data_IF_409753271325
#
_entry.id   IF_409753271325
#
_cell.length_a   1.000
_cell.length_b   1.000
_cell.length_c   1.000
_cell.angle_alpha   90.00
_cell.angle_beta   90.00
_cell.angle_gamma   90.00
#
_symmetry.space_group_name_H-M   'P 1'
#
loop_
_entity.id
_entity.type
_entity.pdbx_description
1 polymer ?
#
# COMPACT_ATOMS: atom_id res chain seq x y z
N UNK A 1 9.02 25.75 25.80
CA UNK A 1 8.67 24.60 24.21
C UNK A 1 7.62 23.72 25.28
N UNK A 2 6.29 24.01 24.53
CA UNK A 2 5.37 22.87 24.98
C UNK A 2 5.46 21.40 24.47
N UNK A 3 5.01 20.82 25.29
CA UNK A 3 5.53 19.00 25.06
C UNK A 3 4.62 18.55 24.53
N UNK A 4 2.89 18.62 24.18
CA UNK A 4 1.90 18.58 23.16
C UNK A 4 2.55 19.23 21.63
N UNK A 5 2.88 20.26 21.96
CA UNK A 5 3.43 20.94 20.52
C UNK A 5 4.15 19.73 19.64
N UNK A 6 5.20 19.15 20.44
CA UNK A 6 6.63 18.48 19.93
C UNK A 6 5.83 17.19 19.45
N UNK A 7 4.74 16.38 20.62
CA UNK A 7 4.42 15.12 20.33
C UNK A 7 3.06 15.45 19.36
N UNK A 8 2.50 16.35 18.76
CA UNK A 8 1.57 16.26 17.18
C UNK A 8 2.79 16.38 16.26
N UNK A 9 3.67 17.34 16.33
CA UNK A 9 4.36 17.77 15.50
C UNK A 9 5.32 16.16 14.90
N UNK A 10 5.62 15.34 15.88
CA UNK A 10 6.04 14.39 15.49
C UNK A 10 5.25 13.62 14.81
N UNK A 11 3.76 13.25 15.19
CA UNK A 11 2.61 12.60 14.75
C UNK A 11 2.25 12.61 13.19
N UNK A 12 2.65 14.05 13.00
CA UNK A 12 2.06 14.41 11.52
C UNK A 12 3.56 14.39 10.35
N UNK A 13 4.55 13.78 11.37
CA UNK A 13 5.90 13.55 10.67
C UNK A 13 5.49 12.23 10.10
N UNK A 14 5.63 11.47 10.80
CA UNK A 14 4.64 10.03 10.84
C UNK A 14 3.71 9.78 10.29
N UNK A 15 2.80 10.46 9.99
CA UNK A 15 1.94 10.45 9.08
C UNK A 15 2.18 10.38 7.96
N UNK A 16 2.79 11.59 7.30
CA UNK A 16 3.28 12.28 6.26
C UNK A 16 4.05 11.35 5.39
N UNK A 17 4.94 10.67 6.38
CA UNK A 17 6.12 10.20 5.89
C UNK A 17 5.34 8.75 5.56
N UNK A 18 4.79 8.10 6.46
CA UNK A 18 3.59 6.80 5.90
C UNK A 18 2.84 7.13 5.10
N UNK A 19 2.16 8.30 4.72
CA UNK A 19 1.15 8.36 3.49
C UNK A 19 1.94 8.69 2.02
N UNK A 20 3.26 9.27 2.45
CA UNK A 20 3.62 9.89 0.77
C UNK A 20 4.82 8.37 0.38
N UNK A 21 5.35 7.99 1.19
CA UNK A 21 6.25 6.75 1.16
C UNK A 21 5.39 5.80 0.43
N UNK A 22 4.41 5.60 1.39
CA UNK A 22 3.54 4.51 1.14
C UNK A 22 2.82 4.35 -0.20
N UNK A 23 2.66 5.76 -0.28
CA UNK A 23 1.88 6.06 -1.95
C UNK A 23 2.87 5.84 -3.72
N UNK A 24 4.22 6.43 -3.40
CA UNK A 24 5.49 5.87 -3.81
C UNK A 24 5.55 4.90 -3.85
N UNK A 25 5.68 3.89 -3.17
CA UNK A 25 6.04 2.33 -2.86
C UNK A 25 4.69 1.70 -3.86
N UNK A 26 3.77 1.91 -3.66
CA UNK A 26 2.35 1.24 -4.22
C UNK A 26 2.34 2.09 -5.89
N UNK A 27 2.96 2.93 -6.31
CA UNK A 27 2.58 3.53 -7.86
C UNK A 27 3.97 3.24 -8.22
N UNK A 28 5.19 3.09 -7.67
CA UNK A 28 6.40 3.34 -8.50
C UNK A 28 6.95 1.82 -8.30
N UNK A 29 6.98 0.94 -6.64
CA UNK A 29 7.63 -0.50 -6.58
C UNK A 29 6.43 -1.89 -6.72
N UNK A 30 5.94 -1.44 -6.47
CA UNK A 30 4.67 -2.53 -6.56
C UNK A 30 3.64 -2.42 -7.71
N UNK A 31 3.56 -0.82 -8.32
CA UNK A 31 2.79 -0.74 -9.59
C UNK A 31 1.34 -1.29 -9.49
N UNK A 32 0.58 -0.86 -8.21
CA UNK A 32 -0.35 -1.58 -8.27
C UNK A 32 -1.41 -0.95 -8.89
N UNK A 33 -2.34 -1.64 -10.10
CA UNK A 33 -2.93 -1.40 -10.60
C UNK A 33 -4.78 -2.18 -10.61
N UNK A 34 -5.71 -2.23 -10.28
CA UNK A 34 -6.96 -2.43 -9.59
C UNK A 34 -7.72 -2.37 -11.25
N UNK A 35 -7.37 -2.38 -12.56
CA UNK A 35 -8.00 -3.24 -13.60
C UNK A 35 -7.14 -3.85 -14.39
N UNK A 36 -5.56 -4.49 -13.33
CA UNK A 36 -5.48 -5.37 -13.74
C UNK A 36 -5.89 -7.03 -13.78
N UNK A 37 -6.23 -7.90 -14.21
CA UNK A 37 -6.73 -9.14 -13.90
C UNK A 37 -5.21 -9.60 -12.83
N UNK A 38 -5.87 -10.18 -11.52
CA UNK A 38 -5.11 -11.00 -10.79
C UNK A 38 -4.46 -12.56 -11.90
N UNK A 39 -3.15 -13.42 -11.98
CA UNK A 39 -2.63 -14.12 -12.19
C UNK A 39 -3.45 -15.66 -11.69
N UNK A 40 -4.48 -15.45 -10.26
CA UNK A 40 -5.16 -16.04 -10.34
C UNK A 40 -6.63 -16.99 -11.21
N UNK A 41 -7.07 -15.55 -11.45
CA UNK A 41 -8.42 -15.62 -12.46
C UNK A 41 -7.31 -15.36 -14.09
N UNK A 42 -6.66 -15.32 -14.45
CA UNK A 42 -6.09 -15.12 -15.92
C UNK A 42 -5.92 -16.35 -16.25
N UNK A 43 -4.87 -17.06 -15.31
CA UNK A 43 -4.79 -18.11 -15.88
C UNK A 43 -4.86 -19.64 -14.93
N UNK A 44 -6.29 -19.39 -14.58
CA UNK A 44 -7.11 -20.47 -13.86
C UNK A 44 -7.11 -21.75 -14.24
N UNK A 45 -6.40 -22.97 -13.76
CA UNK A 45 -6.30 -24.03 -13.96
C UNK A 45 -6.87 -25.06 -13.00
N UNK A 46 -7.24 -25.14 -11.87
CA UNK A 46 -7.55 -25.37 -10.76
C UNK A 46 -6.77 -26.39 -10.06
N UNK A 47 -5.49 -26.03 -9.81
CA UNK A 47 -4.51 -26.39 -9.42
C UNK A 47 -3.64 -25.47 -8.76
N UNK A 48 -2.80 -25.34 -9.56
CA UNK A 48 -1.88 -23.84 -9.51
C UNK A 48 -2.56 -22.78 -9.56
N UNK A 49 -3.39 -22.19 -9.99
CA UNK A 49 -4.22 -20.80 -10.11
C UNK A 49 -5.78 -21.35 -10.24
N UNK A 50 -5.76 -20.61 -8.70
CA UNK A 50 -7.24 -20.80 -8.19
C UNK A 50 -7.57 -19.43 -7.62
N UNK A 51 -8.85 -18.56 -7.78
CA UNK A 51 -9.16 -17.45 -7.58
C UNK A 51 -9.57 -17.71 -6.05
N UNK A 52 -9.07 -16.66 -4.89
CA UNK A 52 -10.08 -16.37 -3.57
C UNK A 52 -11.14 -15.66 -3.49
N UNK A 53 -11.43 -15.88 -2.75
CA UNK A 53 -12.79 -14.84 -2.47
C UNK A 53 -12.97 -13.79 -1.53
#
# INVERSE_FOLDING_TARGET
MNSIVLVIVGALVLVLGYRFYGSWIAAKVLVLDETREVPSKKFEDGHDYVPTN
#
